data_IF_928998627483
#
_entry.id   IF_928998627483
#
_cell.length_a   1.000
_cell.length_b   1.000
_cell.length_c   1.000
_cell.angle_alpha   90.00
_cell.angle_beta   90.00
_cell.angle_gamma   90.00
#
_symmetry.space_group_name_H-M   'P 1'
#
loop_
_entity.id
_entity.type
_entity.pdbx_description
1 polymer ?
#
# COMPACT_ATOMS: atom_id res chain seq x y z
N UNK A 1 31.43 14.34 -39.23
CA UNK A 1 31.21 13.43 -37.85
C UNK A 1 29.62 12.60 -38.12
N UNK A 2 29.63 11.43 -37.75
CA UNK A 2 28.12 11.48 -37.97
C UNK A 2 27.38 11.78 -36.64
N UNK A 3 26.43 12.02 -36.75
CA UNK A 3 25.66 12.24 -35.51
C UNK A 3 24.48 11.15 -35.89
N UNK A 4 24.99 10.11 -35.41
CA UNK A 4 24.04 8.88 -35.42
C UNK A 4 23.02 9.20 -33.95
N UNK A 5 22.05 9.61 -34.61
CA UNK A 5 20.72 9.89 -33.90
C UNK A 5 20.58 8.56 -32.67
N UNK A 6 20.51 8.73 -31.70
CA UNK A 6 20.18 7.48 -30.73
C UNK A 6 18.98 6.92 -31.19
N UNK A 7 18.75 5.57 -31.13
CA UNK A 7 17.50 4.85 -31.14
C UNK A 7 16.36 5.26 -30.17
N UNK A 8 14.90 5.32 -30.17
CA UNK A 8 14.07 5.61 -29.08
C UNK A 8 14.18 4.10 -28.01
N UNK A 9 14.74 4.42 -27.70
CA UNK A 9 14.84 3.50 -26.30
C UNK A 9 16.51 2.80 -25.77
N UNK A 10 17.39 3.84 -26.01
CA UNK A 10 18.46 3.86 -25.81
C UNK A 10 18.75 4.65 -23.92
N UNK A 11 18.47 3.57 -22.99
CA UNK A 11 18.44 3.75 -21.89
C UNK A 11 20.08 4.65 -21.56
N UNK A 12 19.93 6.07 -20.91
CA UNK A 12 21.24 6.74 -20.59
C UNK A 12 22.11 5.52 -19.41
N UNK A 13 23.30 5.47 -19.75
CA UNK A 13 24.19 5.27 -18.27
C UNK A 13 24.05 5.74 -17.09
N UNK A 14 23.78 4.60 -15.87
CA UNK A 14 23.61 4.62 -14.81
C UNK A 14 23.80 6.03 -13.94
N UNK A 15 25.29 6.64 -14.02
CA UNK A 15 26.11 7.65 -13.42
C UNK A 15 25.19 8.99 -13.93
N UNK A 16 25.17 8.92 -15.63
CA UNK A 16 24.47 10.04 -16.00
C UNK A 16 22.73 10.19 -15.35
N UNK A 17 22.26 9.19 -15.42
CA UNK A 17 20.57 8.96 -15.35
C UNK A 17 20.63 9.31 -13.89
N UNK A 18 21.74 9.15 -12.54
CA UNK A 18 21.35 9.42 -11.03
C UNK A 18 21.87 10.68 -11.49
N UNK A 19 22.61 11.33 -12.12
CA UNK A 19 23.22 12.82 -12.19
C UNK A 19 21.96 13.71 -12.55
N UNK A 20 21.53 13.43 -13.54
CA UNK A 20 19.86 14.15 -14.53
C UNK A 20 18.87 13.70 -13.40
N UNK A 21 18.69 12.80 -12.70
CA UNK A 21 17.37 12.86 -11.87
C UNK A 21 17.75 13.30 -10.40
N UNK A 22 18.81 13.74 -10.20
CA UNK A 22 19.44 14.30 -8.93
C UNK A 22 19.10 15.82 -9.30
N UNK A 23 19.72 16.15 -10.99
CA UNK A 23 19.63 17.64 -11.32
C UNK A 23 17.87 18.05 -10.94
N UNK A 24 16.81 16.99 -11.72
CA UNK A 24 15.83 17.47 -12.47
C UNK A 24 14.87 17.18 -11.27
N UNK A 25 15.31 16.35 -9.83
CA UNK A 25 14.64 16.67 -8.33
C UNK A 25 14.68 17.81 -8.07
N UNK A 26 15.56 18.43 -8.20
CA UNK A 26 16.24 19.61 -7.79
C UNK A 26 15.41 20.95 -8.55
N UNK A 27 15.06 20.95 -10.27
CA UNK A 27 14.58 22.10 -10.63
C UNK A 27 13.05 21.46 -10.73
N UNK A 28 12.60 20.22 -10.61
CA UNK A 28 11.01 20.07 -10.14
C UNK A 28 10.71 21.34 -9.48
N UNK A 29 9.79 22.36 -9.67
CA UNK A 29 9.66 23.27 -8.66
C UNK A 29 9.36 22.90 -7.05
N UNK A 30 10.15 24.08 -6.42
CA UNK A 30 9.91 24.62 -5.01
C UNK A 30 8.67 25.36 -4.81
N UNK A 31 8.49 25.93 -6.56
CA UNK A 31 7.29 26.97 -6.41
C UNK A 31 6.10 26.52 -7.21
N UNK A 32 5.95 25.46 -7.90
CA UNK A 32 4.47 24.77 -7.84
C UNK A 32 4.59 23.88 -6.70
N UNK A 33 3.05 24.30 -6.69
CA UNK A 33 2.76 23.13 -4.70
C UNK A 33 3.56 21.82 -4.84
N UNK A 34 3.69 21.35 -3.44
CA UNK A 34 4.24 19.77 -3.23
C UNK A 34 4.04 19.09 -4.33
N UNK A 35 4.69 18.35 -5.23
CA UNK A 35 4.75 17.74 -6.12
C UNK A 35 3.01 16.76 -6.01
N UNK A 36 2.57 17.15 -6.95
CA UNK A 36 0.96 16.71 -6.41
C UNK A 36 1.14 14.66 -6.02
N UNK A 37 2.61 13.90 -6.43
CA UNK A 37 2.66 12.37 -5.96
C UNK A 37 3.05 12.61 -4.46
N UNK A 38 3.68 13.46 -3.67
CA UNK A 38 3.93 13.59 -2.47
C UNK A 38 3.30 14.18 -1.60
N UNK A 39 1.64 14.34 -1.62
CA UNK A 39 1.00 14.20 -0.69
C UNK A 39 0.18 15.22 -0.46
N UNK A 40 -1.44 15.62 0.05
CA UNK A 40 -2.10 15.92 0.06
C UNK A 40 -2.89 16.85 -0.71
N UNK A 41 -2.49 16.35 -2.42
CA UNK A 41 -3.70 16.76 -3.22
C UNK A 41 -4.70 15.49 -3.27
N UNK A 42 -6.16 16.22 -3.32
CA UNK A 42 -7.24 15.62 -3.48
C UNK A 42 -7.01 14.30 -4.51
N UNK A 43 -7.20 12.94 -3.87
CA UNK A 43 -6.70 11.90 -4.65
C UNK A 43 -7.88 12.08 -5.97
N UNK A 44 -7.34 12.11 -7.06
CA UNK A 44 -8.35 11.97 -8.04
C UNK A 44 -9.36 11.53 -8.37
N UNK A 45 -10.37 12.56 -8.73
CA UNK A 45 -11.93 11.96 -8.87
C UNK A 45 -12.05 11.06 -9.46
N UNK A 46 -11.63 10.21 -10.79
CA UNK A 46 -11.05 9.40 -11.48
C UNK A 46 -10.71 7.98 -10.71
N UNK A 47 -10.58 8.10 -9.34
CA UNK A 47 -10.07 7.18 -8.47
C UNK A 47 -10.84 6.84 -7.25
N UNK A 48 -12.22 7.65 -7.20
CA UNK A 48 -13.31 7.30 -6.14
C UNK A 48 -13.86 6.08 -6.13
N UNK A 49 -13.63 5.58 -7.33
CA UNK A 49 -14.59 4.65 -7.38
C UNK A 49 -13.98 2.77 -6.41
N UNK A 50 -12.52 3.27 -7.25
CA UNK A 50 -11.65 2.69 -6.10
C UNK A 50 -11.19 2.40 -5.18
N UNK A 51 -11.11 3.94 -4.38
CA UNK A 51 -11.57 3.69 -3.16
C UNK A 51 -12.30 3.76 -1.84
N UNK A 52 -13.74 3.85 -2.95
CA UNK A 52 -14.45 3.17 -2.06
C UNK A 52 -15.02 1.67 -1.80
N UNK A 53 -14.11 1.19 -2.69
CA UNK A 53 -14.06 -0.63 -2.88
C UNK A 53 -13.48 -0.90 -2.04
N UNK A 54 -11.79 0.07 -2.06
CA UNK A 54 -11.11 -0.36 -1.08
C UNK A 54 -11.30 -0.24 1.11
N UNK A 55 -11.81 0.94 0.76
CA UNK A 55 -12.87 0.95 1.81
C UNK A 55 -13.83 -0.07 2.40
N UNK A 56 -14.55 0.06 1.56
CA UNK A 56 -15.81 -0.81 1.97
C UNK A 56 -14.91 -2.39 2.59
N UNK A 57 -13.79 -3.01 1.47
CA UNK A 57 -13.34 -4.28 1.83
C UNK A 57 -12.30 -3.85 3.21
N UNK A 58 -12.04 -2.93 3.81
CA UNK A 58 -11.38 -3.11 4.67
C UNK A 58 -12.05 -2.82 6.11
N UNK A 59 -13.42 -2.40 6.18
CA UNK A 59 -14.56 -1.93 7.00
C UNK A 59 -15.27 -3.66 7.41
N UNK A 60 -15.33 -4.16 5.92
CA UNK A 60 -15.70 -5.48 6.19
C UNK A 60 -15.22 -6.22 6.91
N UNK A 61 -13.62 -6.30 6.44
CA UNK A 61 -12.62 -7.69 6.84
C UNK A 61 -12.68 -7.02 8.45
N UNK A 62 -12.51 -5.25 9.18
CA UNK A 62 -12.35 -5.84 10.49
C UNK A 62 -13.78 -5.68 10.89
N UNK A 63 -14.60 -5.49 10.91
CA UNK A 63 -16.20 -6.27 11.23
C UNK A 63 -16.23 -7.57 11.37
N UNK A 64 -15.70 -8.42 10.36
CA UNK A 64 -15.70 -9.47 9.89
C UNK A 64 -14.84 -10.86 10.80
N UNK A 65 -13.53 -9.68 11.08
CA UNK A 65 -12.54 -10.26 12.04
C UNK A 65 -13.20 -10.37 13.15
N UNK A 66 -13.53 -9.18 13.95
CA UNK A 66 -13.68 -8.64 14.94
C UNK A 66 -15.77 -10.22 15.04
N UNK A 67 -16.31 -10.11 14.24
CA UNK A 67 -17.60 -11.13 14.49
C UNK A 67 -17.02 -12.39 14.37
N UNK A 68 -16.15 -12.83 13.63
CA UNK A 68 -15.66 -14.46 14.08
C UNK A 68 -14.86 -14.60 15.31
N UNK A 69 -14.21 -13.66 15.39
CA UNK A 69 -13.59 -13.92 16.98
C UNK A 69 -14.43 -13.88 18.02
N UNK A 70 -15.57 -12.88 17.88
CA UNK A 70 -16.49 -13.04 19.26
C UNK A 70 -17.02 -14.67 18.99
N UNK A 71 -17.62 -14.65 17.35
CA UNK A 71 -18.23 -16.24 17.41
C UNK A 71 -17.64 -17.36 17.98
N UNK A 72 -16.30 -17.38 17.94
CA UNK A 72 -15.03 -18.28 18.41
C UNK A 72 -14.99 -18.20 19.86
N UNK A 73 -14.98 -17.67 20.23
CA UNK A 73 -15.13 -16.85 22.10
C UNK A 73 -16.33 -17.50 22.39
N UNK A 74 -17.47 -16.96 21.93
CA UNK A 74 -18.79 -18.11 22.07
C UNK A 74 -18.69 -19.68 22.32
N UNK A 75 -18.12 -19.75 21.14
CA UNK A 75 -17.88 -21.24 20.81
C UNK A 75 -16.92 -22.09 21.83
N UNK A 76 -16.26 -21.29 22.58
CA UNK A 76 -14.80 -21.85 23.38
C UNK A 76 -15.75 -22.06 24.36
N UNK A 77 -16.24 -20.91 24.93
CA UNK A 77 -17.32 -20.88 26.39
C UNK A 77 -18.17 -22.16 26.40
N UNK A 78 -19.14 -22.40 24.98
CA UNK A 78 -19.98 -23.04 25.19
C UNK A 78 -19.84 -24.28 25.43
N UNK A 79 -17.83 -24.99 24.74
CA UNK A 79 -17.55 -26.52 24.69
C UNK A 79 -16.39 -26.41 26.44
N UNK A 80 -16.37 -25.40 26.91
CA UNK A 80 -15.99 -25.03 28.53
C UNK A 80 -14.30 -24.90 28.00
N UNK A 81 -13.87 -25.01 27.44
CA UNK A 81 -12.54 -24.44 26.88
C UNK A 81 -11.71 -23.30 27.56
N UNK A 82 -11.39 -23.05 28.19
CA UNK A 82 -10.34 -21.99 28.80
C UNK A 82 -9.27 -21.64 27.78
N UNK A 83 -9.10 -20.54 27.24
CA UNK A 83 -7.89 -20.65 25.80
C UNK A 83 -6.84 -20.22 27.17
N UNK A 84 -5.89 -21.08 27.41
CA UNK A 84 -4.41 -21.21 27.72
C UNK A 84 -4.28 -22.69 28.43
N UNK A 85 -5.58 -23.32 28.86
CA UNK A 85 -5.21 -25.09 29.58
C UNK A 85 -4.40 -26.07 28.90
N UNK A 86 -3.12 -26.46 27.90
CA UNK A 86 -2.43 -27.41 27.36
C UNK A 86 -3.61 -28.43 28.25
N UNK A 87 -3.88 -28.95 27.15
CA UNK A 87 -4.99 -30.44 27.40
C UNK A 87 -4.03 -31.40 28.10
N UNK A 88 -4.71 -31.50 29.22
CA UNK A 88 -4.38 -32.63 30.24
C UNK A 88 -5.04 -33.90 29.81
N UNK A 89 -3.64 -34.67 29.05
CA UNK A 89 -4.08 -35.81 28.69
C UNK A 89 -4.29 -36.51 29.73
N UNK A 90 -5.08 -37.22 29.98
CA UNK A 90 -5.35 -38.44 31.06
C UNK A 90 -4.80 -39.47 30.80
N UNK A 91 -3.93 -39.92 31.77
CA UNK A 91 -3.43 -41.73 31.33
C UNK A 91 -3.62 -42.73 32.02
#
# INVERSE_FOLDING_TARGET
MSDESPEPGAVLPEPVRDHLGQQLRGVLPVEADKPRFLGDDPVPEVFEPQIRRLETRLKTHEEGTGAVGQALDQILDALGVKPGEPGRREG
#
